data_IF_605198441035
#
_entry.id   IF_605198441035
#
_cell.length_a   1.000
_cell.length_b   1.000
_cell.length_c   1.000
_cell.angle_alpha   90.00
_cell.angle_beta   90.00
_cell.angle_gamma   90.00
#
_symmetry.space_group_name_H-M   'P 1'
#
loop_
_entity.id
_entity.type
_entity.pdbx_description
1 polymer ?
#
# COMPACT_ATOMS: atom_id res chain seq x y z
N UNK A 1 -19.22 -22.30 -3.30
CA UNK A 1 -18.07 -21.56 -4.63
C UNK A 1 -16.73 -22.39 -4.95
N UNK A 2 -16.17 -22.82 -5.73
CA UNK A 2 -14.98 -23.68 -5.92
C UNK A 2 -13.91 -21.96 -5.98
N UNK A 3 -12.83 -22.39 -5.08
CA UNK A 3 -12.01 -21.46 -4.83
C UNK A 3 -10.58 -21.80 -5.41
N UNK A 4 -9.52 -20.98 -5.41
CA UNK A 4 -7.96 -21.85 -5.57
C UNK A 4 -7.05 -20.70 -5.20
N UNK A 5 -6.01 -21.31 -5.13
CA UNK A 5 -4.72 -20.28 -4.80
C UNK A 5 -4.07 -19.35 -5.55
N UNK A 6 -3.80 -18.23 -5.61
CA UNK A 6 -3.03 -17.71 -6.44
C UNK A 6 -1.85 -18.01 -6.60
N UNK A 7 -1.24 -18.46 -8.35
CA UNK A 7 -0.25 -19.16 -8.35
C UNK A 7 0.50 -18.08 -9.24
N UNK A 8 -0.11 -17.27 -9.99
CA UNK A 8 0.67 -15.95 -10.48
C UNK A 8 0.17 -14.57 -10.02
N UNK A 9 1.25 -13.88 -9.80
CA UNK A 9 1.09 -12.14 -9.36
C UNK A 9 0.04 -11.35 -10.77
N UNK A 10 0.72 -11.71 -11.99
CA UNK A 10 -0.17 -11.28 -13.32
C UNK A 10 -1.66 -11.74 -12.97
N UNK A 11 -2.08 -12.82 -12.78
CA UNK A 11 -3.30 -12.78 -12.27
C UNK A 11 -4.54 -11.57 -10.86
N UNK A 12 -3.27 -11.67 -9.94
CA UNK A 12 -3.98 -10.67 -9.50
C UNK A 12 -3.95 -9.30 -10.23
N UNK A 13 -2.89 -8.93 -10.49
CA UNK A 13 -2.69 -7.75 -11.30
C UNK A 13 -3.82 -7.51 -11.95
N UNK A 14 -4.26 -8.10 -13.14
CA UNK A 14 -5.32 -7.76 -13.95
C UNK A 14 -6.62 -7.97 -13.17
N UNK A 15 -7.02 -8.14 -12.16
CA UNK A 15 -8.20 -7.97 -11.38
C UNK A 15 -8.20 -6.90 -10.31
N UNK A 16 -6.83 -5.85 -10.36
CA UNK A 16 -6.89 -5.06 -9.62
C UNK A 16 -7.35 -4.05 -10.56
N UNK A 17 -8.13 -2.85 -10.12
CA UNK A 17 -9.03 -1.76 -10.70
C UNK A 17 -8.52 -0.84 -9.83
N UNK A 18 -7.75 0.55 -10.38
CA UNK A 18 -7.42 1.62 -9.53
C UNK A 18 -8.43 2.63 -9.96
N UNK A 19 -9.09 3.41 -9.45
CA UNK A 19 -10.25 4.24 -9.35
C UNK A 19 -9.90 5.80 -8.77
N UNK A 20 -9.73 6.19 -9.81
CA UNK A 20 -9.48 7.48 -9.50
C UNK A 20 -10.47 8.61 -9.13
N UNK A 21 -10.27 9.23 -8.17
CA UNK A 21 -10.41 10.52 -7.41
C UNK A 21 -10.56 11.91 -8.09
N UNK A 22 -9.41 12.04 -9.08
CA UNK A 22 -8.97 13.24 -10.17
C UNK A 22 -9.76 13.62 -11.13
N UNK A 23 -10.60 14.44 -10.95
CA UNK A 23 -11.52 14.97 -11.66
C UNK A 23 -11.13 14.99 -13.28
N UNK A 24 -9.97 15.28 -13.50
CA UNK A 24 -9.58 15.50 -14.86
C UNK A 24 -8.65 14.09 -15.30
N UNK A 25 -9.07 13.25 -16.56
CA UNK A 25 -8.40 12.65 -16.96
C UNK A 25 -7.35 13.10 -18.16
N UNK A 26 -6.44 13.56 -17.19
CA UNK A 26 -4.76 14.53 -17.92
C UNK A 26 -4.27 12.63 -18.45
N UNK A 27 -3.94 13.13 -19.60
CA UNK A 27 -3.29 12.04 -20.41
C UNK A 27 -1.84 11.67 -19.87
N UNK A 28 -1.46 10.35 -18.77
CA UNK A 28 -0.53 10.10 -18.37
C UNK A 28 0.62 10.04 -19.24
N UNK A 29 1.61 10.98 -19.27
CA UNK A 29 2.76 11.33 -19.49
C UNK A 29 3.66 11.88 -18.32
N UNK A 30 3.97 12.03 -17.19
CA UNK A 30 4.90 12.43 -16.47
C UNK A 30 5.69 10.85 -16.30
N UNK A 31 6.88 11.10 -17.18
CA UNK A 31 8.12 9.87 -16.62
C UNK A 31 8.70 10.50 -15.08
N UNK A 32 8.72 9.30 -14.17
CA UNK A 32 9.01 9.50 -13.03
C UNK A 32 10.28 10.81 -12.77
N UNK A 33 11.07 10.77 -13.18
CA UNK A 33 12.13 11.94 -13.36
C UNK A 33 11.90 12.72 -13.00
N UNK A 34 10.86 13.33 -13.75
CA UNK A 34 10.16 14.70 -13.25
C UNK A 34 9.32 15.18 -12.51
N UNK A 35 9.96 15.29 -11.46
CA UNK A 35 8.58 16.35 -10.16
C UNK A 35 8.17 17.57 -10.99
N UNK A 36 6.59 17.50 -10.89
CA UNK A 36 6.52 19.08 -10.88
C UNK A 36 6.77 20.02 -9.66
N UNK A 37 7.10 21.16 -10.27
CA UNK A 37 7.33 22.32 -9.63
C UNK A 37 5.93 22.76 -9.28
N UNK A 38 5.82 22.96 -7.84
CA UNK A 38 4.43 21.87 -7.04
C UNK A 38 3.97 23.72 -7.17
N UNK A 39 4.31 25.18 -7.84
CA UNK A 39 4.11 26.10 -7.46
C UNK A 39 2.82 26.32 -8.76
N UNK A 40 2.89 25.46 -10.09
CA UNK A 40 2.07 26.41 -11.18
C UNK A 40 0.99 25.11 -11.20
N UNK A 41 1.35 23.91 -10.63
CA UNK A 41 0.59 22.49 -10.78
C UNK A 41 -0.89 23.25 -10.40
N UNK A 42 -2.18 22.34 -11.36
CA UNK A 42 -3.58 22.45 -10.33
C UNK A 42 -3.65 21.25 -9.44
N UNK A 43 -4.20 21.69 -8.81
CA UNK A 43 -4.67 20.43 -7.64
C UNK A 43 -4.65 19.24 -7.77
N UNK A 44 -6.12 19.22 -9.01
CA UNK A 44 -6.48 17.44 -9.84
C UNK A 44 -5.27 17.08 -10.40
N UNK A 45 -4.19 17.61 -11.27
CA UNK A 45 -3.35 17.55 -12.04
C UNK A 45 -1.98 16.57 -10.62
N UNK A 46 -1.73 17.44 -10.09
CA UNK A 46 -0.73 16.68 -8.20
C UNK A 46 -1.48 15.40 -8.11
N UNK A 47 -2.67 15.59 -7.89
CA UNK A 47 -3.67 14.17 -6.95
C UNK A 47 -3.52 13.17 -8.52
N UNK A 48 -3.89 13.11 -9.45
CA UNK A 48 -3.53 12.47 -10.61
C UNK A 48 -2.01 12.48 -10.19
N UNK A 49 -0.88 12.92 -10.66
CA UNK A 49 0.01 12.10 -10.12
C UNK A 49 0.45 11.41 -9.05
N UNK A 50 0.14 11.51 -8.00
CA UNK A 50 0.36 10.75 -6.56
C UNK A 50 -0.25 9.81 -6.88
N UNK A 51 -1.50 9.72 -7.42
CA UNK A 51 -2.46 8.48 -7.63
C UNK A 51 -1.51 7.42 -8.56
N UNK A 52 -1.08 7.91 -9.65
CA UNK A 52 0.36 7.95 -10.92
C UNK A 52 1.04 6.88 -10.25
N UNK A 53 1.86 7.33 -9.40
CA UNK A 53 3.26 7.04 -8.78
C UNK A 53 2.89 5.74 -7.80
N UNK A 54 1.53 6.21 -6.79
CA UNK A 54 1.48 4.75 -6.21
C UNK A 54 0.87 3.99 -6.65
N UNK A 55 -0.03 3.79 -7.70
CA UNK A 55 -0.15 2.80 -8.61
C UNK A 55 1.13 2.35 -8.86
N UNK A 56 1.93 2.42 -9.34
CA UNK A 56 3.60 2.15 -9.68
C UNK A 56 4.21 1.53 -8.51
N UNK A 57 3.95 2.12 -7.64
CA UNK A 57 4.81 1.96 -6.30
C UNK A 57 4.27 0.37 -5.91
N UNK A 58 2.92 0.49 -5.88
CA UNK A 58 2.01 -0.38 -5.41
C UNK A 58 1.62 -2.22 -6.12
N UNK A 59 2.69 -1.81 -7.24
CA UNK A 59 2.87 -2.84 -8.52
C UNK A 59 3.68 -3.65 -8.18
N UNK A 60 4.84 -2.70 -7.89
CA UNK A 60 6.15 -3.16 -7.48
C UNK A 60 6.17 -3.66 -6.84
N UNK A 61 5.75 -3.30 -5.21
CA UNK A 61 5.89 -3.76 -3.84
C UNK A 61 4.76 -5.20 -4.11
N UNK A 62 3.68 -5.08 -5.06
CA UNK A 62 3.16 -6.47 -4.81
C UNK A 62 3.77 -7.71 -5.49
N UNK A 63 4.86 -7.22 -6.55
CA UNK A 63 5.93 -8.37 -7.35
C UNK A 63 6.92 -8.24 -6.65
N UNK A 64 7.06 -8.00 -5.49
CA UNK A 64 8.15 -8.39 -4.87
C UNK A 64 8.08 -9.52 -4.05
N UNK A 65 9.71 -10.66 -4.01
CA UNK A 65 9.50 -11.64 -3.67
C UNK A 65 9.85 -11.61 -1.79
N UNK A 66 9.15 -12.34 -0.83
CA UNK A 66 9.32 -12.68 0.45
C UNK A 66 9.14 -10.95 1.12
N UNK A 67 9.33 -10.71 2.08
CA UNK A 67 9.48 -9.30 2.73
C UNK A 67 10.30 -8.30 2.15
N UNK A 68 10.12 -7.39 2.39
CA UNK A 68 10.88 -6.18 2.54
C UNK A 68 11.94 -6.71 3.37
N UNK A 69 13.73 -6.33 2.25
CA UNK A 69 14.95 -6.41 2.87
C UNK A 69 15.25 -4.97 3.88
N UNK A 70 14.72 -4.69 4.61
CA UNK A 70 15.01 -3.34 5.64
C UNK A 70 15.13 -4.42 7.09
N UNK A 71 16.18 -3.59 7.71
CA UNK A 71 16.83 -4.05 9.15
C UNK A 71 15.09 -4.12 10.00
N UNK A 72 14.04 -3.12 9.93
CA UNK A 72 13.35 -2.52 10.85
C UNK A 72 12.16 -3.98 10.52
N UNK A 73 11.69 -4.48 9.10
CA UNK A 73 10.68 -5.39 9.06
C UNK A 73 11.17 -6.68 9.65
N UNK A 74 12.54 -6.94 9.46
CA UNK A 74 13.14 -7.97 9.90
C UNK A 74 13.10 -8.56 11.57
N UNK A 75 13.62 -7.04 12.50
CA UNK A 75 13.25 -6.78 13.79
C UNK A 75 12.18 -7.25 14.14
N UNK A 76 10.81 -7.33 13.01
CA UNK A 76 9.34 -7.09 14.10
C UNK A 76 9.56 -8.39 13.81
N UNK A 77 9.50 -9.31 12.43
CA UNK A 77 9.10 -10.68 11.90
C UNK A 77 9.88 -11.28 12.41
N UNK A 78 10.89 -11.19 13.33
CA UNK A 78 12.10 -12.14 13.17
C UNK A 78 12.58 -12.73 12.59
N UNK A 79 14.73 -13.08 12.62
CA UNK A 79 15.02 -13.67 11.82
C UNK A 79 14.59 -15.24 11.49
N UNK A 80 13.89 -16.07 11.79
CA UNK A 80 13.74 -16.94 11.76
C UNK A 80 12.37 -17.36 10.87
N UNK A 81 11.52 -16.52 10.76
CA UNK A 81 10.34 -16.37 9.91
C UNK A 81 10.28 -15.47 8.83
N UNK A 82 11.55 -14.01 8.64
CA UNK A 82 11.90 -13.57 7.65
C UNK A 82 12.90 -14.40 7.10
N UNK A 83 13.65 -15.56 7.18
CA UNK A 83 14.75 -16.75 6.14
C UNK A 83 13.49 -17.54 5.34
N UNK A 84 12.51 -18.37 5.93
CA UNK A 84 11.89 -19.16 6.09
C UNK A 84 10.73 -18.78 4.77
N UNK A 85 10.72 -17.29 4.50
CA UNK A 85 9.57 -16.48 3.70
C UNK A 85 10.52 -15.82 2.68
N UNK A 86 11.57 -15.83 2.81
CA UNK A 86 12.26 -15.01 1.69
C UNK A 86 12.60 -15.27 0.38
N UNK A 87 12.10 -16.34 -0.36
CA UNK A 87 11.88 -16.87 -1.54
C UNK A 87 10.40 -16.95 -1.71
N UNK A 88 9.83 -16.35 -0.85
CA UNK A 88 7.93 -16.66 -1.27
C UNK A 88 7.91 -15.85 -2.59
N UNK A 89 7.50 -16.38 -3.45
CA UNK A 89 7.41 -15.37 -4.84
C UNK A 89 6.09 -14.05 -4.31
N UNK A 90 4.95 -14.98 -3.61
CA UNK A 90 3.74 -14.25 -3.19
C UNK A 90 3.06 -14.00 -2.37
N UNK A 91 4.12 -13.82 -1.05
CA UNK A 91 4.01 -13.46 0.26
C UNK A 91 3.19 -12.09 0.25
N UNK A 92 4.00 -11.01 -0.38
CA UNK A 92 3.25 -9.69 -0.41
C UNK A 92 1.80 -9.72 -1.14
N UNK A 93 1.62 -10.06 -2.19
CA UNK A 93 0.84 -10.49 -2.67
C UNK A 93 -0.45 -11.07 -2.05
N UNK A 94 -0.42 -12.70 -1.28
CA UNK A 94 -1.49 -13.15 -0.17
C UNK A 94 -0.97 -12.37 0.91
N UNK A 95 -0.52 -11.41 1.67
CA UNK A 95 -0.81 -10.55 2.77
C UNK A 95 -1.80 -9.54 2.26
N UNK A 96 -1.66 -8.66 0.96
CA UNK A 96 -2.39 -7.70 0.35
C UNK A 96 -4.08 -8.07 -0.09
N UNK A 97 -4.19 -9.99 -0.34
CA UNK A 97 -5.68 -10.33 -0.41
C UNK A 97 -5.91 -10.46 0.51
N UNK A 98 -5.05 -11.15 1.78
CA UNK A 98 -6.02 -11.03 2.95
C UNK A 98 -6.33 -10.33 3.56
N UNK A 99 -5.63 -9.26 3.27
CA UNK A 99 -6.59 -8.00 4.16
C UNK A 99 -7.63 -6.79 3.43
N UNK A 100 -7.59 -7.51 2.45
CA UNK A 100 -8.62 -6.67 1.32
C UNK A 100 -9.75 -7.52 0.73
N UNK A 101 -9.65 -8.78 1.18
CA UNK A 101 -10.86 -9.68 0.57
C UNK A 101 -10.97 -10.88 1.98
N UNK A 102 -10.32 -10.37 3.06
CA UNK A 102 -10.22 -11.39 4.33
C UNK A 102 -9.93 -12.90 3.95
N UNK A 103 -8.93 -13.64 2.44
CA UNK A 103 -8.51 -14.66 2.24
C UNK A 103 -7.50 -14.20 1.08
N UNK A 104 -6.53 -15.31 1.19
CA UNK A 104 -5.61 -15.65 0.14
C UNK A 104 -5.96 -16.75 -1.29
N UNK A 105 -7.24 -17.35 -1.15
CA UNK A 105 -7.67 -17.66 -1.79
C UNK A 105 -8.76 -16.73 -2.90
N UNK A 106 -8.45 -17.08 -4.45
CA UNK A 106 -9.39 -16.73 -5.40
C UNK A 106 -10.76 -17.35 -5.90
N UNK A 107 -11.56 -16.62 -6.90
CA UNK A 107 -12.88 -17.46 -6.47
C UNK A 107 -12.43 -18.25 -8.16
N UNK A 108 -12.75 -19.07 -8.95
CA UNK A 108 -12.76 -19.78 -9.93
C UNK A 108 -13.84 -18.92 -11.19
N UNK A 109 -14.37 -17.87 -10.75
CA UNK A 109 -15.03 -17.23 -11.75
C UNK A 109 -13.80 -15.70 -12.07
N UNK A 110 -13.67 -15.73 -13.31
CA UNK A 110 -12.79 -14.60 -13.43
C UNK A 110 -13.01 -13.18 -13.38
N UNK A 111 -14.62 -12.78 -13.00
CA UNK A 111 -15.44 -11.72 -12.75
C UNK A 111 -14.65 -10.83 -11.92
N UNK A 112 -14.53 -11.78 -10.75
CA UNK A 112 -14.04 -11.15 -9.68
C UNK A 112 -12.74 -10.04 -9.89
N UNK A 113 -13.54 -8.88 -8.77
CA UNK A 113 -12.30 -7.38 -9.00
C UNK A 113 -11.99 -7.05 -7.31
N UNK A 114 -10.71 -6.38 -7.08
CA UNK A 114 -10.54 -5.34 -5.78
C UNK A 114 -10.37 -4.04 -6.79
N UNK A 115 -10.90 -3.59 -5.76
CA UNK A 115 -11.42 -2.01 -6.39
C UNK A 115 -9.99 -1.62 -5.15
N UNK A 116 -9.29 -0.37 -5.96
CA UNK A 116 -8.52 0.51 -5.42
C UNK A 116 -9.04 1.90 -5.54
N UNK A 117 -9.39 2.77 -4.42
CA UNK A 117 -9.88 3.93 -3.91
C UNK A 117 -8.68 4.93 -3.73
N UNK A 118 -8.61 6.44 -4.70
CA UNK A 118 -7.45 6.96 -3.61
C UNK A 118 -8.89 7.89 -3.32
N UNK A 119 -7.85 8.84 -2.07
CA UNK A 119 -8.37 9.39 -0.80
C UNK A 119 -7.38 10.65 -1.00
N UNK A 120 -7.53 11.54 -1.26
CA UNK A 120 -6.44 12.92 -0.66
C UNK A 120 -7.02 13.66 0.08
N UNK A 121 -5.99 13.45 1.36
CA UNK A 121 -6.28 14.19 2.78
C UNK A 121 -4.93 14.95 3.10
N UNK A 122 -5.44 15.69 3.79
CA UNK A 122 -4.73 17.16 4.78
C UNK A 122 -4.32 18.07 4.33
N UNK A 123 -4.06 18.77 5.06
CA UNK A 123 -3.95 20.32 5.04
C UNK A 123 -2.29 20.96 4.53
N UNK A 124 -1.90 20.07 3.55
CA UNK A 124 -0.25 20.13 3.24
C UNK A 124 0.36 20.13 4.40
N UNK A 125 0.88 19.66 5.24
CA UNK A 125 1.32 19.91 6.78
C UNK A 125 1.38 19.16 7.34
N UNK A 126 2.51 18.29 7.25
CA UNK A 126 3.12 17.38 7.88
C UNK A 126 2.76 16.19 8.92
N UNK A 127 1.00 16.11 8.75
CA UNK A 127 1.05 15.57 9.74
C UNK A 127 0.07 13.69 8.94
N UNK A 128 0.91 12.89 9.48
CA UNK A 128 0.79 11.77 9.10
C UNK A 128 -0.23 10.87 10.30
N UNK A 129 -1.70 10.04 9.26
CA UNK A 129 -2.60 10.14 10.10
C UNK A 129 -2.37 8.02 10.41
N UNK A 130 -3.15 7.55 11.04
CA UNK A 130 -2.54 5.91 11.38
C UNK A 130 -3.60 5.35 10.56
N UNK A 131 -4.62 6.04 10.14
CA UNK A 131 -5.84 4.85 9.15
C UNK A 131 -5.30 5.23 7.66
N UNK A 132 -4.75 4.64 7.24
CA UNK A 132 -4.29 5.32 5.91
C UNK A 132 -4.38 4.29 4.58
N UNK A 133 -4.72 2.83 5.08
CA UNK A 133 -5.14 1.89 4.02
C UNK A 133 -6.81 1.34 4.91
N UNK A 134 -7.70 1.99 4.36
CA UNK A 134 -8.90 1.22 4.99
C UNK A 134 -9.14 0.19 3.89
N UNK A 135 -9.75 -1.45 4.22
CA UNK A 135 -10.37 -1.89 3.91
C UNK A 135 -11.89 -2.19 4.27
N UNK A 136 -12.59 -2.66 3.12
CA UNK A 136 -14.22 -2.87 3.34
C UNK A 136 -13.99 -4.49 2.74
N UNK A 137 -13.59 -4.96 3.09
CA UNK A 137 -13.19 -6.35 2.82
C UNK A 137 -14.99 -7.28 2.27
N UNK A 138 -15.79 -6.98 3.01
CA UNK A 138 -17.34 -7.18 2.13
C UNK A 138 -17.59 -6.98 0.98
N UNK A 139 -16.29 -5.89 0.41
CA UNK A 139 -16.54 -5.30 -1.01
C UNK A 139 -15.52 -5.45 -2.00
N UNK A 140 -14.01 -5.95 -1.39
CA UNK A 140 -13.10 -6.38 -2.29
C UNK A 140 -12.69 -4.79 -2.11
N UNK A 141 -12.70 -3.61 -1.66
CA UNK A 141 -12.77 -2.83 -1.60
C UNK A 141 -11.42 -2.19 -0.75
N UNK A 142 -10.23 -1.10 -1.14
CA UNK A 142 -9.24 -0.96 -0.68
C UNK A 142 -9.12 0.66 -0.72
N UNK A 143 -9.11 1.20 0.09
CA UNK A 143 -8.70 3.02 -0.16
C UNK A 143 -7.47 3.21 0.34
N UNK A 144 -6.95 3.46 -0.38
CA UNK A 144 -5.61 4.33 -0.35
C UNK A 144 -5.43 5.89 0.41
N UNK A 145 -5.00 6.32 1.63
CA UNK A 145 -5.40 7.92 1.88
C UNK A 145 -3.70 8.51 1.18
N UNK A 146 -3.99 9.56 0.32
CA UNK A 146 -3.20 10.16 0.12
C UNK A 146 -2.50 11.49 0.76
N UNK A 147 -1.83 11.17 1.68
CA UNK A 147 -1.69 12.07 2.78
C UNK A 147 0.01 12.70 2.21
N UNK A 148 0.75 13.80 3.34
CA UNK A 148 1.65 14.66 3.24
C UNK A 148 2.77 13.37 3.44
N UNK A 149 2.49 12.01 3.98
CA UNK A 149 3.68 11.75 4.09
C UNK A 149 3.73 10.25 3.12
N UNK A 150 2.43 9.49 2.68
CA UNK A 150 2.50 8.72 1.65
C UNK A 150 3.31 9.66 0.70
N UNK A 151 2.61 11.33 -0.06
CA UNK A 151 3.77 11.84 -1.04
C UNK A 151 5.17 11.72 -0.94
N UNK A 152 5.35 12.23 0.28
CA UNK A 152 7.03 11.84 0.38
C UNK A 152 7.44 10.32 0.30
N UNK A 153 6.86 9.20 1.22
CA UNK A 153 7.29 7.94 0.53
C UNK A 153 7.55 8.03 -0.81
N UNK A 154 6.48 8.47 -1.58
CA UNK A 154 6.02 7.70 -3.24
C UNK A 154 7.35 8.80 -3.97
N UNK A 155 7.72 9.93 -3.08
CA UNK A 155 8.64 11.18 -3.60
C UNK A 155 10.16 10.61 -3.41
N UNK A 156 10.30 9.08 -2.56
CA UNK A 156 11.69 8.63 -2.13
C UNK A 156 11.90 8.26 -4.05
N UNK A 157 11.03 7.92 -5.08
CA UNK A 157 11.25 6.87 -6.26
C UNK A 157 11.65 5.41 -6.15
N UNK A 158 11.58 4.95 -7.40
CA UNK A 158 12.35 3.97 -7.55
C UNK A 158 13.77 3.31 -6.20
N UNK A 159 13.51 2.08 -5.79
CA UNK A 159 12.37 0.88 -6.01
C UNK A 159 11.43 1.44 -4.60
N UNK A 160 11.29 2.30 -4.40
CA UNK A 160 10.06 2.76 -3.61
C UNK A 160 9.82 2.18 -2.41
N UNK A 161 11.55 2.04 -1.65
CA UNK A 161 11.75 1.14 -0.52
C UNK A 161 10.97 1.88 1.15
N UNK A 162 10.79 2.66 1.16
CA UNK A 162 9.81 3.37 2.14
C UNK A 162 8.42 3.33 1.74
N UNK A 163 7.86 3.45 1.08
CA UNK A 163 6.55 2.92 0.63
C UNK A 163 6.36 1.45 0.49
N UNK A 164 7.19 0.41 0.19
CA UNK A 164 7.31 -0.92 0.44
C UNK A 164 7.28 -1.24 1.83
N UNK A 165 8.10 -0.98 2.43
CA UNK A 165 8.16 -0.81 4.07
C UNK A 165 6.81 -0.51 4.52
N UNK A 166 6.52 0.92 4.19
CA UNK A 166 5.21 1.42 4.96
C UNK A 166 3.81 0.21 4.64
N UNK A 167 3.80 0.03 2.91
CA UNK A 167 2.49 -0.81 2.66
C UNK A 167 2.80 -2.61 3.60
N UNK A 168 3.82 -3.03 3.39
CA UNK A 168 3.87 -4.19 3.92
C UNK A 168 3.52 -4.22 5.71
N UNK A 169 4.10 -3.31 6.15
CA UNK A 169 3.35 -3.18 7.59
C UNK A 169 2.11 -2.93 7.72
N UNK A 170 1.23 -2.04 7.21
CA UNK A 170 0.01 -1.89 7.36
C UNK A 170 -0.58 -3.37 6.90
N UNK A 171 -0.11 -4.18 6.38
CA UNK A 171 -0.90 -5.45 5.43
C UNK A 171 -0.26 -6.65 6.71
N UNK A 172 1.17 -6.58 7.38
CA UNK A 172 0.98 -7.28 8.05
C UNK A 172 0.22 -7.52 9.61
N UNK A 173 -0.11 -6.35 10.04
CA UNK A 173 -0.75 -6.06 11.33
C UNK A 173 -1.82 -7.18 11.45
N UNK A 174 -2.89 -8.03 10.20
CA UNK A 174 -3.48 -8.86 10.74
C UNK A 174 -3.05 -10.46 10.57
N UNK A 175 -1.94 -10.43 10.19
CA UNK A 175 -1.29 -11.88 10.60
C UNK A 175 -1.04 -12.87 11.83
N UNK A 176 -0.77 -11.91 12.57
CA UNK A 176 -0.77 -12.68 14.49
C UNK A 176 -2.27 -11.99 14.83
N UNK A 177 -2.62 -12.43 15.51
CA UNK A 177 -3.93 -12.28 16.43
C UNK A 177 -3.20 -12.15 17.75
N UNK A 178 -2.59 -10.59 17.97
CA UNK A 178 -1.90 -10.86 19.59
C UNK A 178 -0.98 -9.24 19.40
N UNK A 179 -0.69 -8.54 17.86
CA UNK A 179 0.24 -8.05 17.95
C UNK A 179 0.03 -6.56 17.65
N UNK A 180 -1.93 -5.88 17.52
CA UNK A 180 -1.89 -5.58 16.51
C UNK A 180 -1.79 -3.87 16.92
N UNK A 181 -1.62 -3.61 18.73
CA UNK A 181 -1.11 -2.15 18.54
C UNK A 181 0.02 -1.93 18.79
N UNK A 182 1.09 -2.91 18.76
CA UNK A 182 1.99 -2.25 18.43
C UNK A 182 2.97 -1.94 17.77
N UNK A 183 2.40 -2.15 16.35
CA UNK A 183 2.75 -2.34 15.13
C UNK A 183 2.83 -0.82 14.08
N UNK A 184 1.51 -0.59 14.45
CA UNK A 184 1.45 1.09 14.13
C UNK A 184 2.45 2.47 14.72
N UNK A 185 2.05 1.94 16.45
CA UNK A 185 2.63 3.16 16.75
C UNK A 185 4.29 2.94 17.06
N UNK A 186 5.30 1.38 16.79
CA UNK A 186 6.70 1.40 16.68
C UNK A 186 6.74 1.83 14.74
N UNK A 187 5.66 1.73 14.50
CA UNK A 187 5.93 2.06 13.18
C UNK A 187 5.93 3.56 12.70
N UNK A 188 4.66 4.55 13.35
CA UNK A 188 5.04 6.04 13.05
C UNK A 188 6.08 6.10 14.30
N UNK A 189 6.52 5.90 15.17
CA UNK A 189 7.41 6.43 15.36
C UNK A 189 8.70 5.79 14.65
N UNK A 190 9.56 4.94 13.95
CA UNK A 190 10.13 5.00 13.31
C UNK A 190 10.19 5.71 12.05
N UNK A 191 8.81 6.28 11.44
CA UNK A 191 8.88 7.15 10.30
C UNK A 191 9.00 8.28 11.27
N UNK A 192 9.37 9.05 12.43
CA UNK A 192 9.06 10.19 12.99
C UNK A 192 7.79 10.94 12.84
N UNK A 193 6.83 9.82 12.88
CA UNK A 193 5.03 10.70 13.15
C UNK A 193 5.17 10.50 14.20
N UNK A 194 4.11 11.53 15.07
CA UNK A 194 4.09 11.33 16.34
C UNK A 194 2.04 11.50 16.28
N UNK A 195 1.68 10.20 17.08
CA UNK A 195 0.18 10.32 16.65
C UNK A 195 -0.07 11.81 18.07
N UNK A 196 -0.77 12.81 17.33
CA UNK A 196 -0.95 13.73 18.18
C UNK A 196 -2.18 13.45 18.80
N UNK A 197 -2.34 13.09 20.36
CA UNK A 197 -3.24 12.50 20.88
C UNK A 197 -4.37 11.53 21.06
N UNK A 198 -4.61 10.51 21.46
CA UNK A 198 -5.51 10.29 22.39
C UNK A 198 -5.29 9.79 24.13
N UNK A 199 -5.61 10.43 24.79
CA UNK A 199 -5.93 10.44 26.27
C UNK A 199 -6.13 11.49 27.43
N UNK A 200 -6.87 12.59 26.61
CA UNK A 200 -7.56 13.36 28.01
C UNK A 200 -8.93 12.71 27.65
#
# INVERSE_FOLDING_TARGET
MSARRLADIDVLLQHIQFVSSAKAQVPFNFAPANHPVMNTVEQSQHDAYYESVLKVALETYLRGVGHPQVPDIRSVIGDEVFQRTEVEPLLRARLFMRRTMGTDVVPEDEAWKIQIFFSHVGNRGTSLTADLIETLDCFNHCNFVIDEGVRALLGEGQPYIGFATWVHGALWDQWEEGLQDQWVDRFLYLMGAHRKGAYV
#
